data_IF_747678459324
#
_entry.id   IF_747678459324
#
_cell.length_a   1.000
_cell.length_b   1.000
_cell.length_c   1.000
_cell.angle_alpha   90.00
_cell.angle_beta   90.00
_cell.angle_gamma   90.00
#
_symmetry.space_group_name_H-M   'P 1'
#
loop_
_entity.id
_entity.type
_entity.pdbx_description
1 polymer ?
#
# COMPACT_ATOMS: atom_id res chain seq x y z
N UNK A 1 -26.08 -5.75 12.65
CA UNK A 1 -26.10 -5.68 11.33
C UNK A 1 -26.25 -4.67 10.80
N UNK A 2 -27.23 -3.72 11.09
CA UNK A 2 -27.94 -2.40 10.55
C UNK A 2 -26.69 -1.46 10.76
N UNK A 3 -25.81 -1.41 11.58
CA UNK A 3 -24.62 -0.13 11.96
C UNK A 3 -23.64 -0.36 10.63
N UNK A 4 -22.99 -1.61 10.25
CA UNK A 4 -21.99 -1.87 9.56
C UNK A 4 -22.24 -1.35 7.84
N UNK A 5 -24.34 -1.81 7.66
CA UNK A 5 -24.62 -1.24 6.84
C UNK A 5 -24.47 -0.09 6.30
N UNK A 6 -25.22 1.24 7.29
CA UNK A 6 -24.62 2.30 7.06
C UNK A 6 -23.69 2.61 6.91
N UNK A 7 -22.31 2.44 7.00
CA UNK A 7 -20.70 2.53 7.18
C UNK A 7 -20.60 2.72 5.68
N UNK A 8 -21.14 1.12 4.87
CA UNK A 8 -20.84 0.78 3.84
C UNK A 8 -21.33 1.40 2.66
N UNK A 9 -22.82 1.73 3.09
CA UNK A 9 -23.69 3.13 2.21
C UNK A 9 -22.80 4.35 2.22
N UNK A 10 -23.00 4.93 3.38
CA UNK A 10 -22.07 5.92 3.50
C UNK A 10 -20.43 5.80 2.56
N UNK A 11 -20.20 4.93 2.16
CA UNK A 11 -18.48 4.78 1.34
C UNK A 11 -18.64 4.54 -0.04
N UNK A 12 -20.36 4.31 -0.22
CA UNK A 12 -20.48 4.29 -1.50
C UNK A 12 -20.54 2.59 -2.16
N UNK A 13 -20.09 1.51 -0.89
CA UNK A 13 -20.21 0.68 -1.46
C UNK A 13 -21.47 -0.56 -1.28
N UNK A 14 -22.07 -0.89 -2.50
CA UNK A 14 -23.19 -2.02 -2.90
C UNK A 14 -23.17 -3.53 -2.15
N UNK A 15 -22.08 -3.64 -1.73
CA UNK A 15 -22.15 -5.28 -1.94
C UNK A 15 -22.05 -5.91 -0.26
N UNK A 16 -22.15 -6.63 0.18
CA UNK A 16 -22.47 -7.25 1.31
C UNK A 16 -21.46 -8.04 1.95
N UNK A 17 -21.08 -8.36 3.35
CA UNK A 17 -20.23 -9.29 3.88
C UNK A 17 -20.35 -10.57 2.68
N UNK A 18 -21.20 -10.78 2.89
CA UNK A 18 -21.73 -12.06 2.01
C UNK A 18 -21.50 -12.21 0.84
N UNK A 19 -21.63 -11.26 -0.01
CA UNK A 19 -21.48 -10.99 -1.21
C UNK A 19 -19.97 -10.97 -1.22
N UNK A 20 -18.70 -10.70 -0.54
CA UNK A 20 -17.66 -10.42 -0.26
C UNK A 20 -17.45 -11.89 -0.43
N UNK A 21 -17.63 -12.67 0.75
CA UNK A 21 -16.86 -14.37 0.79
C UNK A 21 -17.50 -15.03 -0.14
N UNK A 22 -19.00 -15.01 -0.48
CA UNK A 22 -19.51 -15.43 -2.36
C UNK A 22 -18.19 -15.47 -3.05
N UNK A 23 -17.97 -14.12 -3.40
CA UNK A 23 -16.92 -13.58 -4.55
C UNK A 23 -15.30 -14.57 -4.54
N UNK A 24 -15.24 -14.39 -2.64
CA UNK A 24 -13.88 -15.28 -2.86
C UNK A 24 -14.50 -16.88 -2.90
N UNK A 25 -15.17 -17.19 -2.74
CA UNK A 25 -15.50 -18.65 -2.67
C UNK A 25 -15.76 -19.24 -4.05
N UNK A 26 -16.54 -18.43 -5.06
CA UNK A 26 -16.53 -18.67 -6.66
C UNK A 26 -14.96 -18.64 -7.31
N UNK A 27 -14.19 -17.32 -6.99
CA UNK A 27 -12.83 -17.21 -7.69
C UNK A 27 -12.27 -18.95 -6.58
N UNK A 28 -12.13 -19.41 -5.85
CA UNK A 28 -11.98 -20.71 -5.41
C UNK A 28 -11.80 -21.79 -6.25
N UNK A 29 -13.22 -21.64 -6.29
CA UNK A 29 -13.85 -22.63 -6.77
C UNK A 29 -13.82 -22.65 -8.65
N UNK A 30 -13.58 -21.42 -9.33
CA UNK A 30 -12.86 -21.34 -10.29
C UNK A 30 -11.08 -21.07 -10.85
N UNK A 31 -10.45 -21.99 -9.36
CA UNK A 31 -8.87 -22.60 -9.47
C UNK A 31 -8.59 -21.38 -8.76
N UNK A 32 -8.49 -20.16 -8.83
CA UNK A 32 -7.72 -19.18 -8.49
C UNK A 32 -7.18 -19.29 -6.79
N UNK A 33 -5.82 -19.24 -6.51
CA UNK A 33 -5.86 -19.69 -5.18
C UNK A 33 -4.34 -18.53 -5.03
N UNK A 34 -4.46 -17.17 -5.42
CA UNK A 34 -3.82 -16.41 -5.19
C UNK A 34 -4.91 -15.48 -5.19
N UNK A 35 -5.39 -15.04 -4.11
CA UNK A 35 -6.94 -14.19 -3.91
C UNK A 35 -6.14 -12.71 -3.15
N UNK A 36 -6.21 -11.87 -3.04
CA UNK A 36 -6.38 -10.51 -2.11
C UNK A 36 -7.62 -10.10 -1.87
N UNK A 37 -7.39 -9.85 -0.33
CA UNK A 37 -8.50 -9.11 0.16
C UNK A 37 -8.08 -7.62 0.05
N UNK A 38 -8.87 -6.39 0.14
CA UNK A 38 -8.74 -5.21 0.22
C UNK A 38 -9.46 -4.63 1.48
N UNK A 39 -9.09 -4.13 2.82
CA UNK A 39 -9.14 -3.42 4.00
C UNK A 39 -9.15 -2.30 4.14
N UNK A 40 -10.05 -1.17 4.58
CA UNK A 40 -10.16 0.16 4.39
C UNK A 40 -10.15 0.02 6.42
N UNK A 41 -8.83 1.19 6.83
CA UNK A 41 -8.96 1.60 7.80
C UNK A 41 -9.12 3.21 8.44
N UNK A 42 -9.83 3.26 9.48
CA UNK A 42 -9.95 4.93 9.79
C UNK A 42 -11.47 5.46 9.10
N UNK A 43 -11.80 4.28 8.99
CA UNK A 43 -13.59 4.63 8.30
C UNK A 43 -14.56 5.19 9.48
N UNK A 44 -15.72 5.88 8.87
CA UNK A 44 -16.25 6.81 10.09
C UNK A 44 -16.91 5.66 10.97
N UNK A 45 -16.96 6.16 12.17
CA UNK A 45 -16.96 5.50 13.48
C UNK A 45 -16.53 3.84 13.58
N UNK A 46 -15.69 3.92 13.15
CA UNK A 46 -15.07 2.59 13.20
C UNK A 46 -14.18 2.27 14.33
N UNK A 47 -14.54 1.02 14.84
CA UNK A 47 -13.59 0.76 16.20
C UNK A 47 -12.56 -0.01 16.58
N UNK A 48 -11.63 -0.31 17.13
CA UNK A 48 -10.33 -1.48 17.32
C UNK A 48 -11.20 -2.59 17.07
N UNK A 49 -12.42 -3.15 17.73
CA UNK A 49 -13.44 -4.00 17.75
C UNK A 49 -13.98 -4.92 16.39
N UNK A 50 -14.39 -3.70 15.83
CA UNK A 50 -14.64 -3.62 14.32
C UNK A 50 -13.66 -3.91 12.93
N UNK A 51 -12.36 -3.60 13.75
CA UNK A 51 -11.58 -3.58 12.64
C UNK A 51 -11.34 -5.14 12.21
N UNK A 52 -10.54 -5.38 14.07
CA UNK A 52 -10.49 -7.13 13.92
C UNK A 52 -11.53 -8.17 13.67
N UNK A 53 -12.75 -7.61 13.82
CA UNK A 53 -13.71 -8.70 13.07
C UNK A 53 -13.46 -8.70 11.55
N UNK A 54 -13.02 -7.58 10.84
CA UNK A 54 -12.75 -7.46 9.72
C UNK A 54 -11.82 -8.10 9.07
N UNK A 55 -10.44 -8.10 10.10
CA UNK A 55 -9.39 -8.77 10.14
C UNK A 55 -9.45 -10.32 10.10
N UNK A 56 -9.95 -10.82 10.95
CA UNK A 56 -10.80 -12.13 11.02
C UNK A 56 -11.54 -12.79 10.13
N UNK A 57 -12.10 -11.71 9.39
CA UNK A 57 -13.19 -12.27 8.16
C UNK A 57 -12.10 -12.42 6.78
N UNK A 58 -11.06 -11.65 6.90
CA UNK A 58 -10.03 -11.50 5.92
C UNK A 58 -9.94 -12.97 6.16
N UNK A 59 -8.94 -13.30 6.56
CA UNK A 59 -8.27 -14.59 7.34
C UNK A 59 -9.50 -16.11 7.16
N UNK A 60 -10.60 -15.91 7.52
CA UNK A 60 -11.53 -16.70 7.67
C UNK A 60 -11.80 -17.09 6.35
N UNK A 61 -11.93 -16.31 5.21
CA UNK A 61 -11.77 -16.54 3.64
C UNK A 61 -10.60 -16.91 3.44
N UNK A 62 -9.54 -17.19 4.47
CA UNK A 62 -8.37 -18.08 3.81
C UNK A 62 -7.82 -17.86 2.11
N UNK A 63 -8.11 -16.43 1.84
CA UNK A 63 -7.08 -15.24 1.27
C UNK A 63 -5.52 -15.06 1.47
N UNK A 64 -4.74 -15.42 0.17
CA UNK A 64 -2.86 -15.27 0.68
C UNK A 64 -2.81 -13.83 0.50
N UNK A 65 -3.25 -12.87 0.23
CA UNK A 65 -2.78 -11.11 0.67
C UNK A 65 -4.11 -10.87 1.40
N UNK A 66 -3.59 -9.65 2.15
CA UNK A 66 -4.63 -8.56 2.32
C UNK A 66 -3.74 -6.74 2.40
N UNK A 67 -4.56 -6.45 1.90
CA UNK A 67 -4.00 -4.77 1.61
C UNK A 67 -4.87 -4.13 2.29
N UNK A 68 -3.92 -3.36 3.39
CA UNK A 68 -4.78 -2.93 4.13
C UNK A 68 -4.62 -1.13 4.39
N UNK A 69 -5.15 -0.30 3.82
CA UNK A 69 -5.34 1.18 3.48
C UNK A 69 -5.70 2.47 4.87
N UNK A 70 -5.33 2.92 5.09
CA UNK A 70 -5.78 3.44 6.18
C UNK A 70 -6.70 5.04 5.12
N UNK A 71 -8.43 5.69 5.69
CA UNK A 71 -8.85 5.66 4.36
C UNK A 71 -8.05 7.38 4.46
N UNK A 72 -7.78 7.44 3.36
CA UNK A 72 -7.74 9.24 2.94
C UNK A 72 -8.61 9.90 2.02
N UNK A 73 -9.23 10.93 2.51
CA UNK A 73 -9.81 11.71 1.69
C UNK A 73 -9.75 12.46 1.06
N UNK A 74 -9.87 12.42 -0.36
CA UNK A 74 -9.20 13.05 -1.54
C UNK A 74 -10.13 14.63 -1.91
N UNK A 75 -9.55 15.37 -2.28
CA UNK A 75 -10.25 16.65 -2.40
C UNK A 75 -11.64 15.90 -4.16
N UNK A 76 -12.33 16.94 -4.19
CA UNK A 76 -13.47 17.40 -5.22
C UNK A 76 -14.31 15.14 -5.18
N UNK A 77 -14.00 14.83 -4.14
CA UNK A 77 -14.25 13.44 -3.55
C UNK A 77 -16.15 13.46 -2.86
N UNK A 78 -17.04 12.84 -2.94
CA UNK A 78 -18.18 13.05 -2.16
C UNK A 78 -18.49 13.51 -0.71
N UNK A 79 -17.10 12.37 -0.52
CA UNK A 79 -16.52 12.36 1.23
C UNK A 79 -15.92 13.87 1.71
N UNK A 80 -15.21 14.52 0.30
CA UNK A 80 -14.80 15.73 0.94
C UNK A 80 -15.92 16.76 1.35
N UNK A 81 -16.89 16.68 0.27
CA UNK A 81 -18.08 17.43 0.99
C UNK A 81 -18.32 17.33 2.12
N UNK A 82 -18.70 16.47 2.87
CA UNK A 82 -19.50 15.39 4.07
C UNK A 82 -18.04 16.06 5.20
N UNK A 83 -16.76 15.78 4.86
CA UNK A 83 -15.67 15.39 6.07
C UNK A 83 -16.40 15.60 7.15
N UNK A 84 -16.52 17.15 7.42
CA UNK A 84 -16.86 17.75 8.46
C UNK A 84 -17.96 17.39 9.23
N UNK A 85 -18.78 16.72 8.79
CA UNK A 85 -19.94 15.93 9.27
C UNK A 85 -19.26 14.07 9.63
N UNK A 86 -18.46 13.57 8.96
CA UNK A 86 -18.17 12.50 9.47
C UNK A 86 -17.15 12.30 11.09
N UNK A 87 -17.51 11.00 12.13
CA UNK A 87 -16.77 11.07 12.97
C UNK A 87 -15.66 9.77 12.32
N UNK A 88 -14.55 10.66 11.97
CA UNK A 88 -12.68 9.86 11.75
C UNK A 88 -12.61 9.87 12.96
N UNK A 89 -11.15 8.82 13.09
CA UNK A 89 -10.23 8.48 13.76
C UNK A 89 -9.45 9.57 13.60
N UNK A 90 -9.44 10.12 15.02
CA UNK A 90 -7.86 10.93 15.37
C UNK A 90 -6.61 10.71 14.35
N UNK A 91 -5.23 10.91 13.93
CA UNK A 91 -3.90 10.34 13.87
C UNK A 91 -3.56 9.70 14.83
N UNK A 92 -4.00 9.70 16.75
CA UNK A 92 -3.71 8.60 17.59
C UNK A 92 -4.53 7.26 17.27
N UNK A 93 -5.73 7.01 17.01
CA UNK A 93 -6.93 6.53 16.89
C UNK A 93 -5.78 5.67 15.60
N UNK A 94 -6.06 6.12 14.17
CA UNK A 94 -5.37 5.24 13.28
C UNK A 94 -3.80 4.81 13.78
N UNK A 95 -3.38 5.65 13.77
CA UNK A 95 -1.78 5.01 14.91
C UNK A 95 -2.35 3.42 15.31
N UNK A 96 -3.11 3.58 16.16
CA UNK A 96 -3.74 2.49 16.83
C UNK A 96 -4.20 1.59 16.15
N UNK A 97 -5.22 1.74 14.97
CA UNK A 97 -5.46 0.86 14.30
C UNK A 97 -5.00 0.09 13.42
N UNK A 98 -3.72 0.87 13.14
CA UNK A 98 -2.79 0.37 12.27
C UNK A 98 -1.64 -0.65 12.75
N UNK A 99 -1.45 -0.37 14.28
CA UNK A 99 -0.45 -1.32 14.57
C UNK A 99 -1.00 -2.61 15.07
N UNK A 100 -1.92 -1.95 14.95
CA UNK A 100 -2.91 -3.45 15.81
C UNK A 100 -3.89 -4.38 14.75
N UNK A 101 -3.40 -3.36 13.63
CA UNK A 101 -3.66 -4.55 12.45
C UNK A 101 -2.49 -5.39 12.14
N UNK A 102 -1.22 -4.67 11.92
CA UNK A 102 0.12 -5.51 12.38
C UNK A 102 0.26 -6.65 12.89
N UNK A 103 0.06 -6.03 14.25
CA UNK A 103 0.17 -7.28 15.53
C UNK A 103 -0.82 -8.31 14.88
N UNK A 104 -2.44 -8.19 14.83
CA UNK A 104 -2.85 -8.91 14.37
C UNK A 104 -2.58 -9.90 12.85
N UNK A 105 -2.70 -8.97 11.90
CA UNK A 105 -2.19 -9.58 10.94
C UNK A 105 -0.89 -10.99 10.75
N UNK A 106 0.12 -10.68 11.56
CA UNK A 106 1.20 -10.71 11.69
C UNK A 106 1.15 -12.43 12.05
N UNK A 107 0.39 -12.40 13.23
CA UNK A 107 -0.43 -13.65 14.18
C UNK A 107 -1.37 -14.54 13.08
N UNK A 108 -1.76 -14.18 12.32
CA UNK A 108 -2.73 -14.60 11.48
C UNK A 108 -1.43 -15.77 10.61
N UNK A 109 -0.67 -15.23 9.69
CA UNK A 109 0.39 -15.95 9.06
C UNK A 109 0.84 -14.95 8.11
N UNK A 110 0.04 -13.37 8.16
CA UNK A 110 0.40 -12.80 7.01
C UNK A 110 1.68 -11.49 7.45
N UNK A 111 2.65 -11.89 6.77
CA UNK A 111 4.06 -10.75 6.93
C UNK A 111 3.49 -9.98 6.15
N UNK A 112 3.98 -8.99 6.49
CA UNK A 112 4.01 -7.14 6.40
C UNK A 112 5.24 -7.54 5.27
N UNK A 113 4.82 -6.96 3.93
CA UNK A 113 6.45 -6.43 3.41
C UNK A 113 6.53 -5.57 2.79
N UNK A 114 5.39 -4.47 2.61
CA UNK A 114 5.18 -2.87 2.83
C UNK A 114 4.66 -2.46 3.48
N UNK A 115 4.35 -0.83 3.79
CA UNK A 115 3.81 0.09 4.70
C UNK A 115 1.74 -0.56 4.41
N UNK A 116 1.48 -0.96 3.34
CA UNK A 116 0.05 -1.40 3.52
C UNK A 116 -0.60 -2.45 2.60
N UNK A 117 0.88 -3.67 2.79
CA UNK A 117 0.33 -4.80 2.57
C UNK A 117 1.21 -6.30 3.09
N UNK A 118 0.32 -6.78 3.27
CA UNK A 118 0.39 -8.30 3.96
C UNK A 118 0.19 -9.51 3.39
N UNK A 119 1.36 -10.77 3.24
CA UNK A 119 1.02 -11.72 2.56
C UNK A 119 1.15 -12.77 3.07
N UNK A 120 1.19 -14.05 3.04
CA UNK A 120 1.19 -15.67 3.34
C UNK A 120 2.57 -15.51 2.58
N UNK A 121 3.72 -16.18 2.97
CA UNK A 121 5.11 -16.23 2.57
C UNK A 121 5.04 -16.55 1.22
N UNK A 122 5.44 -16.00 0.07
CA UNK A 122 5.59 -16.54 -1.26
C UNK A 122 4.61 -15.80 -1.73
N UNK A 123 3.45 -14.98 -1.46
CA UNK A 123 2.64 -14.59 -2.20
C UNK A 123 2.49 -12.57 -1.80
N UNK A 124 3.57 -12.36 -1.54
CA UNK A 124 4.15 -10.94 -2.09
C UNK A 124 3.65 -9.99 -3.36
N UNK A 125 2.90 -9.45 -3.34
CA UNK A 125 2.61 -8.84 -5.00
C UNK A 125 3.83 -8.30 -5.69
N UNK A 126 3.97 -9.22 -7.00
CA UNK A 126 4.97 -9.20 -7.14
C UNK A 126 4.90 -7.47 -8.21
N UNK A 127 3.62 -7.31 -8.38
CA UNK A 127 3.36 -6.08 -8.92
C UNK A 127 3.79 -4.88 -8.26
N UNK A 128 3.05 -4.76 -7.18
CA UNK A 128 3.58 -4.05 -5.82
C UNK A 128 5.23 -3.70 -6.02
N UNK A 129 5.98 -4.53 -5.87
CA UNK A 129 7.34 -4.94 -5.15
C UNK A 129 7.87 -3.92 -6.37
N UNK A 130 7.63 -4.36 -7.55
CA UNK A 130 7.69 -4.18 -8.81
C UNK A 130 7.98 -2.42 -8.70
N UNK A 131 7.51 -1.11 -8.40
CA UNK A 131 6.85 -0.59 -7.97
C UNK A 131 7.91 0.36 -7.05
N UNK A 132 7.86 -0.57 -5.80
CA UNK A 132 8.61 0.07 -4.68
C UNK A 132 10.19 -0.17 -4.75
N UNK A 133 10.78 -1.02 -5.99
CA UNK A 133 11.92 -0.95 -6.69
C UNK A 133 12.25 -0.03 -7.41
N UNK A 134 11.60 0.65 -8.27
CA UNK A 134 11.52 1.76 -9.33
C UNK A 134 11.52 0.54 -10.64
N UNK A 135 10.86 -0.03 -10.38
CA UNK A 135 10.85 -0.80 -11.88
C UNK A 135 10.45 0.01 -12.68
N UNK A 136 10.46 -0.67 -14.04
CA UNK A 136 9.91 -0.30 -15.14
C UNK A 136 8.37 -0.98 -15.34
N UNK A 137 7.43 -0.51 -16.03
CA UNK A 137 5.77 -0.85 -16.20
C UNK A 137 5.10 -0.36 -17.15
N UNK A 138 4.48 -0.58 -18.06
CA UNK A 138 3.88 0.23 -19.08
C UNK A 138 1.96 -0.26 -18.97
N UNK A 139 1.17 0.85 -18.69
CA UNK A 139 0.08 1.03 -18.45
C UNK A 139 -0.83 0.82 -19.96
N UNK A 140 -1.66 -0.12 -19.37
CA UNK A 140 -2.74 -0.10 -20.96
C UNK A 140 -4.04 0.57 -20.81
N UNK A 141 -4.14 1.25 -21.61
CA UNK A 141 -5.75 1.89 -20.97
C UNK A 141 -5.79 2.95 -20.45
N UNK A 142 -7.36 3.90 -20.89
CA UNK A 142 -7.50 5.40 -20.54
C UNK A 142 -7.29 5.52 -18.72
N UNK A 143 -6.06 6.79 -18.46
CA UNK A 143 -5.56 7.24 -17.20
C UNK A 143 -5.08 6.16 -16.85
N UNK A 144 -4.50 4.97 -17.75
CA UNK A 144 -3.22 4.43 -17.38
C UNK A 144 -1.91 5.06 -17.47
N UNK A 145 -0.92 5.10 -16.49
CA UNK A 145 0.63 5.39 -16.37
C UNK A 145 1.50 4.49 -16.50
N UNK A 146 2.39 5.07 -17.41
CA UNK A 146 3.67 3.98 -17.62
C UNK A 146 4.95 4.57 -16.98
N UNK A 147 5.75 3.97 -16.53
CA UNK A 147 7.29 4.14 -16.55
C UNK A 147 7.94 3.36 -17.09
N UNK A 148 9.34 3.88 -18.43
CA UNK A 148 10.10 2.98 -19.51
C UNK A 148 10.69 3.76 -19.98
N UNK A 149 12.00 3.16 -19.63
CA UNK A 149 13.21 3.59 -20.43
C UNK A 149 13.44 4.87 -19.51
N UNK A 150 13.03 5.24 -18.39
CA UNK A 150 13.11 6.49 -17.43
C UNK A 150 12.56 7.80 -17.63
N UNK A 151 11.22 7.06 -18.29
CA UNK A 151 10.07 8.15 -18.38
C UNK A 151 8.84 7.49 -18.10
N UNK A 152 8.20 8.91 -17.57
CA UNK A 152 6.90 8.70 -17.10
C UNK A 152 5.59 9.26 -18.19
N UNK A 153 5.20 8.72 -18.63
CA UNK A 153 3.83 8.92 -19.75
C UNK A 153 2.58 8.07 -19.50
N UNK A 154 1.49 8.87 -19.55
CA UNK A 154 0.47 8.17 -19.57
C UNK A 154 -0.69 8.54 -20.65
N UNK A 155 -1.80 7.86 -20.62
CA UNK A 155 -2.76 8.64 -21.54
C UNK A 155 -4.10 9.13 -20.57
N UNK A 156 -4.74 9.80 -21.34
CA UNK A 156 -5.67 10.91 -20.53
C UNK A 156 -7.00 9.98 -20.04
N UNK A 157 -7.97 10.53 -19.32
CA UNK A 157 -9.22 9.90 -19.17
C UNK A 157 -9.97 9.45 -20.59
N UNK A 158 -9.79 10.30 -21.71
CA UNK A 158 -10.62 10.12 -23.00
C UNK A 158 -10.47 8.80 -23.46
N UNK A 159 -10.95 8.42 -23.84
CA UNK A 159 -11.60 7.02 -24.99
C UNK A 159 -11.02 7.27 -26.43
N UNK A 160 -11.17 8.57 -27.07
CA UNK A 160 -10.46 8.92 -28.06
C UNK A 160 -9.35 9.19 -28.14
N UNK A 161 -9.04 9.95 -27.19
CA UNK A 161 -7.49 10.09 -27.25
C UNK A 161 -6.36 8.67 -27.10
N UNK A 162 -6.88 7.65 -25.77
CA UNK A 162 -6.53 6.30 -26.31
C UNK A 162 -6.56 5.70 -27.18
N UNK A 163 -7.80 5.56 -28.18
CA UNK A 163 -7.75 5.14 -29.55
C UNK A 163 -6.95 5.45 -30.45
N UNK A 164 -7.08 7.13 -30.81
CA UNK A 164 -5.65 7.83 -31.09
C UNK A 164 -4.08 7.53 -30.80
N UNK A 165 -4.11 6.64 -29.78
CA UNK A 165 -2.51 6.62 -29.32
C UNK A 165 -2.03 8.26 -28.70
N UNK A 166 -2.95 9.04 -28.41
CA UNK A 166 -2.67 10.41 -27.50
C UNK A 166 -1.77 10.00 -26.25
N UNK A 167 -0.79 9.77 -26.43
CA UNK A 167 -0.04 9.72 -24.86
C UNK A 167 0.81 11.40 -24.35
N UNK A 168 0.55 11.50 -22.85
CA UNK A 168 1.18 12.24 -22.26
C UNK A 168 2.42 12.25 -21.29
N UNK A 169 3.06 13.16 -21.60
CA UNK A 169 4.65 12.84 -21.26
C UNK A 169 4.51 13.52 -19.92
N UNK A 170 5.05 13.15 -18.09
CA UNK A 170 4.44 13.44 -16.93
C UNK A 170 5.84 13.90 -16.47
N UNK A 171 6.94 13.14 -17.12
CA UNK A 171 8.65 13.72 -16.96
C UNK A 171 9.41 12.47 -16.71
N UNK A 172 10.37 12.61 -16.41
CA UNK A 172 11.66 11.43 -16.09
C UNK A 172 11.36 11.26 -14.31
N UNK A 173 11.79 10.08 -14.65
CA UNK A 173 11.89 9.25 -13.01
C UNK A 173 12.91 7.89 -13.00
N UNK A 174 12.89 7.63 -11.63
CA UNK A 174 14.02 6.32 -11.80
C UNK A 174 15.06 6.85 -10.90
N UNK A 175 15.42 8.42 -10.64
CA UNK A 175 16.59 8.77 -10.02
C UNK A 175 16.99 8.33 -8.32
N UNK A 176 17.63 8.72 -8.16
CA UNK A 176 18.32 8.29 -6.72
C UNK A 176 17.47 8.53 -5.33
N UNK A 177 16.79 9.86 -5.59
CA UNK A 177 15.69 10.51 -4.65
C UNK A 177 14.22 9.38 -4.33
N UNK A 178 14.10 9.19 -5.70
CA UNK A 178 12.98 7.84 -5.79
C UNK A 178 12.95 6.74 -5.71
N UNK A 179 14.22 6.31 -5.83
CA UNK A 179 14.70 5.06 -5.50
C UNK A 179 14.42 4.84 -3.92
N UNK A 180 15.32 5.78 -3.48
CA UNK A 180 15.46 6.14 -2.14
C UNK A 180 13.83 5.99 -0.76
N UNK A 181 13.68 6.58 -1.91
CA UNK A 181 12.03 6.96 -1.38
C UNK A 181 11.15 5.54 -1.07
N UNK A 182 10.86 4.84 -2.60
CA UNK A 182 10.49 4.13 -2.71
C UNK A 182 10.66 2.38 -2.31
N UNK A 183 11.77 2.56 -1.79
CA UNK A 183 12.64 1.33 -1.22
C UNK A 183 12.14 1.69 0.14
N UNK A 184 12.23 2.95 1.19
CA UNK A 184 11.74 2.50 2.53
C UNK A 184 10.21 2.23 2.58
N UNK A 185 9.82 1.66 1.41
CA UNK A 185 8.14 1.48 1.42
C UNK A 185 8.22 -0.21 2.12
N UNK A 186 9.34 -0.57 1.51
CA UNK A 186 8.86 -2.23 1.43
C UNK A 186 10.24 -1.99 3.04
N UNK A 187 9.57 -3.39 3.62
CA UNK A 187 10.44 -4.23 5.13
C UNK A 187 11.57 -4.57 4.83
N UNK A 188 12.02 -4.86 3.96
CA UNK A 188 13.18 -4.85 3.20
C UNK A 188 14.05 -3.57 3.32
N UNK A 189 13.89 -2.60 3.23
CA UNK A 189 14.12 -1.51 3.06
C UNK A 189 14.74 -1.01 1.88
N UNK A 190 16.04 -0.23 2.10
CA UNK A 190 16.79 0.29 0.99
C UNK A 190 18.27 -0.58 0.97
N UNK A 191 18.31 -1.35 -0.28
CA UNK A 191 19.49 -2.38 -0.11
C UNK A 191 21.02 -1.80 -0.89
N UNK A 192 22.00 -1.98 -0.26
CA UNK A 192 23.40 -1.18 -0.98
C UNK A 192 23.81 -1.92 -2.35
N UNK A 193 23.64 -2.99 -2.15
CA UNK A 193 24.07 -3.76 -3.82
C UNK A 193 22.62 -3.61 -5.02
N UNK A 194 21.59 -3.43 -4.19
CA UNK A 194 20.31 -3.06 -5.61
C UNK A 194 20.83 -1.78 -5.99
N UNK A 195 20.97 -0.49 -5.01
CA UNK A 195 21.51 0.87 -4.68
C UNK A 195 22.55 0.85 -6.50
N UNK A 196 23.72 0.04 -5.99
CA UNK A 196 25.15 0.04 -6.84
C UNK A 196 24.86 -0.29 -8.54
N UNK A 197 24.08 -1.57 -8.37
CA UNK A 197 23.54 -2.35 -9.35
C UNK A 197 22.79 -1.33 -10.49
N UNK A 198 22.24 -0.68 -9.56
CA UNK A 198 21.04 0.51 -10.80
C UNK A 198 22.04 1.61 -11.22
N UNK A 199 22.49 2.22 -10.18
CA UNK A 199 23.37 3.82 -10.22
C UNK A 199 24.81 3.76 -10.61
N UNK A 200 25.51 2.23 -10.37
CA UNK A 200 26.89 2.05 -11.02
C UNK A 200 27.60 2.90 -10.01
N UNK A 201 27.18 3.02 -8.82
CA UNK A 201 28.41 3.90 -7.47
C UNK A 201 27.39 3.37 -6.24
N UNK A 202 28.41 4.05 -5.03
CA UNK A 202 27.74 3.35 -3.77
C UNK A 202 27.29 4.69 -3.34
N UNK A 203 25.85 4.41 -2.34
CA UNK A 203 25.26 4.97 -1.54
C UNK A 203 26.06 6.09 -1.17
N UNK A 204 25.33 7.25 -1.34
CA UNK A 204 26.09 8.30 -0.71
C UNK A 204 25.78 8.64 0.78
N UNK A 205 27.14 8.97 1.40
CA UNK A 205 27.63 8.73 2.80
C UNK A 205 26.80 9.98 3.46
N UNK A 206 25.85 10.82 2.77
CA UNK A 206 25.20 11.39 3.32
C UNK A 206 23.83 10.63 4.39
N UNK A 207 23.31 9.98 2.97
CA UNK A 207 22.17 9.27 3.72
C UNK A 207 22.55 8.25 4.68
N UNK A 208 23.24 7.29 4.53
CA UNK A 208 23.78 6.95 5.66
C UNK A 208 24.52 7.64 7.05
N UNK A 209 24.68 9.05 6.68
CA UNK A 209 24.86 9.93 8.48
C UNK A 209 23.35 10.06 8.86
N UNK A 210 22.55 9.89 7.63
CA UNK A 210 20.91 10.30 8.31
C UNK A 210 20.38 9.24 8.56
N UNK A 211 21.16 8.11 7.82
CA UNK A 211 20.02 7.16 8.61
C UNK A 211 20.32 7.09 10.41
N UNK A 212 21.66 7.03 10.14
CA UNK A 212 22.54 7.04 11.93
C UNK A 212 22.01 7.90 12.44
N UNK A 213 21.74 9.31 12.18
CA UNK A 213 21.21 10.31 13.04
C UNK A 213 19.18 9.38 13.35
N UNK A 214 18.73 9.39 12.30
CA UNK A 214 17.49 9.13 12.81
C UNK A 214 17.51 7.48 13.28
N UNK A 215 18.44 6.58 13.29
CA UNK A 215 18.42 5.30 14.43
C UNK A 215 18.17 5.07 15.82
N UNK A 216 18.56 6.74 16.14
CA UNK A 216 18.72 7.22 17.72
C UNK A 216 17.38 7.46 18.01
N UNK A 217 16.87 7.76 16.64
CA UNK A 217 14.81 8.02 17.70
C UNK A 217 14.03 7.15 16.96
N UNK A 218 14.49 5.80 16.47
CA UNK A 218 13.76 4.33 16.55
C UNK A 218 13.14 4.63 14.86
N UNK A 219 13.76 5.50 14.07
CA UNK A 219 13.01 5.68 12.48
C UNK A 219 13.57 4.81 11.83
N UNK A 220 14.66 4.42 12.36
CA UNK A 220 15.55 3.28 11.24
C UNK A 220 16.43 2.15 11.70
N UNK A 221 16.75 1.51 11.49
CA UNK A 221 17.32 0.48 11.43
C UNK A 221 18.55 -0.06 10.57
N UNK A 222 20.14 0.17 10.77
CA UNK A 222 21.46 -0.19 10.20
C UNK A 222 21.19 -1.75 10.64
N UNK A 223 21.29 -2.89 9.55
CA UNK A 223 21.31 -4.33 9.68
C UNK A 223 23.46 -4.16 9.03
N UNK A 224 24.08 -4.19 9.65
CA UNK A 224 25.26 -4.66 9.87
C UNK A 224 25.87 -5.59 8.75
N UNK A 225 25.96 -5.14 7.83
CA UNK A 225 27.05 -6.19 6.59
C UNK A 225 27.26 -6.27 5.87
N UNK A 226 26.48 -6.34 4.88
CA UNK A 226 26.40 -5.96 3.33
C UNK A 226 25.01 -5.50 2.82
N UNK A 227 23.94 -5.40 3.12
CA UNK A 227 23.04 -4.82 3.21
C UNK A 227 22.43 -3.77 4.36
N UNK A 228 21.96 -2.17 3.65
CA UNK A 228 21.66 -1.28 4.26
C UNK A 228 19.94 -1.43 4.55
N UNK A 229 19.45 -2.45 5.09
CA UNK A 229 18.23 -2.11 5.25
C UNK A 229 18.02 -0.94 6.29
N UNK A 230 17.01 0.26 5.81
CA UNK A 230 16.32 1.10 6.12
C UNK A 230 15.19 1.07 6.69
N UNK A 231 14.55 0.37 7.91
CA UNK A 231 13.15 0.00 8.08
C UNK A 231 12.29 1.20 8.66
N UNK A 232 11.63 2.44 7.56
CA UNK A 232 10.61 3.22 8.18
C UNK A 232 9.71 3.04 8.80
N UNK A 233 9.83 3.19 10.49
CA UNK A 233 8.75 3.08 10.74
C UNK A 233 8.23 4.53 10.80
N UNK A 234 7.39 4.47 10.39
CA UNK A 234 6.15 5.82 9.89
C UNK A 234 5.51 5.54 11.07
N UNK A 235 5.83 5.58 12.42
CA UNK A 235 5.03 6.11 13.52
C UNK A 235 4.62 7.82 12.83
N UNK A 236 2.95 8.10 13.40
CA UNK A 236 2.60 9.24 12.84
C UNK A 236 3.16 10.11 14.28
N UNK A 237 3.99 10.83 13.51
CA UNK A 237 4.82 11.88 14.67
C UNK A 237 3.92 12.40 15.56
N UNK A 238 3.82 12.93 16.36
CA UNK A 238 3.66 13.87 17.57
C UNK A 238 3.25 14.85 16.95
#
# INVERSE_FOLDING_TARGET
>A
RQRQMCIRDRLGRIHSIDDAKTSVERAKSAGFNNISLDLMMGIPNQTIESLEKSISFCADCKVTHISSYILKIEENTPFYKVQNKLKLADDDMQAEMYLRAVEMLDSLGYKQYEISNFAKQGYESRHNTNYWRCGEYIGIGPSAHSFFEGKRFFYSRSMDDFNNNKLSFEGTGGDEEEFIMLSLRLKSGLNYSEFEEKFGYTLPPYIIKKAKEYEKYGYTFLETAQDLSLIHISEPTR
#
